data_IF_160018677996
#
_entry.id   IF_160018677996
#
_cell.length_a   1.000
_cell.length_b   1.000
_cell.length_c   1.000
_cell.angle_alpha   90.00
_cell.angle_beta   90.00
_cell.angle_gamma   90.00
#
_symmetry.space_group_name_H-M   'P 1'
#
loop_
_entity.id
_entity.type
_entity.pdbx_description
1 polymer ?
#
# COMPACT_ATOMS: atom_id res chain seq x y z
N UNK A 1 2.16 11.14 -8.17
CA UNK A 1 3.18 11.82 -7.42
C UNK A 1 2.60 12.97 -6.39
N UNK A 2 2.83 12.92 -5.31
CA UNK A 2 2.16 14.46 -4.43
C UNK A 2 3.46 14.29 -3.31
N UNK A 3 3.49 15.48 -2.58
CA UNK A 3 3.77 16.13 -1.32
C UNK A 3 2.44 15.62 -0.38
N UNK A 4 3.00 14.61 0.43
CA UNK A 4 2.18 14.38 1.81
C UNK A 4 1.81 16.04 2.35
N UNK A 5 1.04 16.12 3.36
CA UNK A 5 0.75 16.98 4.36
C UNK A 5 1.38 17.20 5.24
N UNK A 6 2.11 18.25 5.68
CA UNK A 6 2.89 18.91 6.97
C UNK A 6 1.52 18.30 8.21
N UNK A 7 1.68 17.28 9.03
CA UNK A 7 0.67 17.28 9.92
C UNK A 7 1.19 18.26 11.28
N UNK A 8 0.12 19.80 10.52
CA UNK A 8 0.45 20.67 11.56
C UNK A 8 0.25 20.22 13.04
N UNK A 9 1.06 20.61 14.04
CA UNK A 9 1.07 20.60 15.42
C UNK A 9 -0.37 20.32 16.21
N UNK A 10 -1.53 20.32 15.80
CA UNK A 10 -2.62 19.91 16.49
C UNK A 10 -2.46 18.46 16.68
N UNK A 11 -2.75 18.18 18.09
CA UNK A 11 -3.50 16.37 18.19
C UNK A 11 -4.71 16.03 17.35
N UNK A 12 -4.11 15.13 16.80
CA UNK A 12 -5.34 14.36 15.42
C UNK A 12 -6.50 14.26 16.53
N UNK A 13 -6.55 14.16 17.33
CA UNK A 13 -7.52 13.86 18.49
C UNK A 13 -7.38 14.42 19.69
N UNK A 14 -8.56 14.95 20.58
CA UNK A 14 -8.65 16.16 21.54
C UNK A 14 -9.28 14.66 22.80
N UNK A 15 -8.59 14.37 24.04
CA UNK A 15 -9.04 13.28 24.70
C UNK A 15 -9.95 14.32 25.67
N UNK A 16 -10.09 15.52 25.68
CA UNK A 16 -10.83 16.25 27.00
C UNK A 16 -11.95 16.49 26.14
N UNK A 17 -12.30 16.39 24.69
CA UNK A 17 -13.44 16.76 24.38
C UNK A 17 -14.42 15.72 24.11
N UNK A 18 -15.87 15.54 24.63
CA UNK A 18 -16.63 14.90 25.34
C UNK A 18 -17.27 14.32 23.67
N UNK A 19 -17.21 15.09 22.73
CA UNK A 19 -17.77 15.18 21.29
C UNK A 19 -17.23 13.98 20.69
N UNK A 20 -15.90 14.36 20.73
CA UNK A 20 -14.97 13.52 20.08
C UNK A 20 -14.71 11.94 21.00
N UNK A 21 -14.89 12.17 22.03
CA UNK A 21 -15.07 10.73 22.89
C UNK A 21 -15.74 9.87 22.53
N UNK A 22 -17.12 10.54 22.31
CA UNK A 22 -18.33 9.86 21.67
C UNK A 22 -18.35 9.17 20.59
N UNK A 23 -17.95 10.37 19.83
CA UNK A 23 -17.56 9.68 18.15
C UNK A 23 -16.62 8.76 17.70
N UNK A 24 -15.86 8.54 18.94
CA UNK A 24 -14.40 7.13 18.94
C UNK A 24 -15.57 5.89 19.24
N UNK A 25 -16.30 6.28 20.26
CA UNK A 25 -16.58 5.36 21.33
C UNK A 25 -17.55 4.59 20.20
N UNK A 26 -18.58 5.08 19.20
CA UNK A 26 -19.34 5.16 18.31
C UNK A 26 -18.68 4.38 17.09
N UNK A 27 -18.29 4.89 16.62
CA UNK A 27 -17.22 4.54 15.82
C UNK A 27 -16.19 2.74 16.08
N UNK A 28 -15.91 2.60 17.12
CA UNK A 28 -15.64 1.30 18.16
C UNK A 28 -16.76 0.69 17.69
N UNK A 29 -17.83 0.66 18.43
CA UNK A 29 -18.67 -0.12 18.52
C UNK A 29 -19.19 -0.37 17.08
N UNK A 30 -19.48 0.43 16.00
CA UNK A 30 -19.85 -0.13 14.63
C UNK A 30 -18.66 -0.47 13.86
N UNK A 31 -17.63 -0.40 14.20
CA UNK A 31 -16.44 -1.63 13.72
C UNK A 31 -16.76 -2.89 14.18
N UNK A 32 -16.85 -3.30 15.68
CA UNK A 32 -16.82 -4.23 16.48
C UNK A 32 -18.06 -4.62 15.44
N UNK A 33 -19.15 -4.31 15.43
CA UNK A 33 -20.38 -5.11 14.94
C UNK A 33 -19.84 -5.16 13.22
N UNK A 34 -19.54 -4.59 12.13
CA UNK A 34 -18.97 -5.40 10.96
C UNK A 34 -18.13 -6.30 11.13
N UNK A 35 -17.32 -6.63 12.19
CA UNK A 35 -16.66 -7.76 12.18
C UNK A 35 -17.60 -8.91 13.06
N UNK A 36 -18.73 -8.45 13.65
CA UNK A 36 -19.04 -9.77 14.32
C UNK A 36 -20.12 -9.93 13.12
N UNK A 37 -20.79 -9.04 12.27
CA UNK A 37 -22.02 -9.61 11.07
C UNK A 37 -20.92 -10.33 10.22
N UNK A 38 -19.59 -10.19 9.85
CA UNK A 38 -19.16 -10.83 8.77
C UNK A 38 -19.08 -9.88 7.92
N UNK A 39 -18.76 -8.43 7.98
CA UNK A 39 -18.74 -7.38 6.94
C UNK A 39 -17.59 -7.26 6.73
N UNK A 40 -16.79 -7.02 7.61
CA UNK A 40 -15.62 -6.96 8.20
C UNK A 40 -14.68 -8.86 8.51
N UNK A 41 -13.71 -8.87 7.62
CA UNK A 41 -13.06 -10.32 8.03
C UNK A 41 -11.89 -9.70 8.04
N UNK A 42 -10.88 -10.58 9.23
CA UNK A 42 -9.99 -10.46 10.01
C UNK A 42 -9.22 -11.10 9.60
N UNK A 43 -8.19 -11.17 8.80
CA UNK A 43 -7.52 -12.52 8.20
C UNK A 43 -5.96 -12.39 8.59
N UNK A 44 -5.09 -13.36 9.40
CA UNK A 44 -3.50 -13.93 8.93
C UNK A 44 -3.37 -14.79 7.83
N UNK A 45 -2.05 -14.45 7.54
CA UNK A 45 -1.22 -15.49 6.98
C UNK A 45 0.21 -14.90 6.64
N UNK A 46 1.15 -16.53 6.67
CA UNK A 46 2.41 -16.41 6.96
C UNK A 46 3.09 -15.81 5.87
N UNK A 47 2.37 -16.22 5.36
CA UNK A 47 3.30 -15.37 3.92
C UNK A 47 3.66 -13.47 3.68
N UNK A 48 3.25 -13.30 4.82
CA UNK A 48 2.67 -11.30 4.92
C UNK A 48 4.20 -11.15 5.78
N UNK A 49 4.09 -11.64 6.33
CA UNK A 49 5.75 -11.84 6.97
C UNK A 49 6.75 -12.53 6.99
N UNK A 50 6.52 -13.49 5.60
CA UNK A 50 8.16 -13.83 5.17
C UNK A 50 8.73 -13.17 4.24
N UNK A 51 10.08 -13.56 4.24
CA UNK A 51 10.77 -12.34 3.23
C UNK A 51 10.58 -12.99 1.92
N UNK A 52 9.08 -13.21 0.98
CA UNK A 52 8.98 -13.38 -0.37
C UNK A 52 8.70 -12.23 -0.55
N UNK A 53 8.97 -11.80 -1.64
CA UNK A 53 7.96 -10.52 -2.54
C UNK A 53 6.89 -11.21 -3.19
N UNK A 54 6.16 -10.26 -3.56
CA UNK A 54 4.56 -10.67 -3.63
C UNK A 54 4.64 -11.35 -5.25
N UNK A 55 5.50 -10.91 -6.00
CA UNK A 55 5.87 -11.76 -7.04
C UNK A 55 5.01 -13.37 -6.87
N UNK A 56 5.88 -13.95 -5.60
CA UNK A 56 5.68 -15.46 -5.14
C UNK A 56 3.99 -15.54 -4.73
N UNK A 57 3.50 -14.41 -4.49
CA UNK A 57 2.36 -15.03 -4.37
C UNK A 57 1.29 -15.87 -4.68
N UNK A 58 1.60 -15.80 -6.51
CA UNK A 58 0.58 -17.03 -7.14
C UNK A 58 0.72 -18.63 -7.55
N UNK A 59 2.22 -18.29 -7.12
CA UNK A 59 2.83 -19.51 -7.01
C UNK A 59 3.73 -20.27 -6.24
N UNK A 60 3.56 -19.61 -5.16
CA UNK A 60 4.01 -20.30 -3.35
C UNK A 60 3.43 -21.42 -3.46
N UNK A 61 3.60 -22.71 -3.07
CA UNK A 61 2.70 -23.56 -2.84
C UNK A 61 1.89 -23.23 -1.10
N UNK A 62 2.80 -22.79 -0.36
CA UNK A 62 1.92 -22.43 0.82
C UNK A 62 1.18 -21.41 1.39
N UNK A 63 1.32 -20.28 -0.53
CA UNK A 63 0.91 -19.34 -0.48
C UNK A 63 -1.00 -19.69 -1.14
N UNK A 64 -1.12 -21.17 -1.37
CA UNK A 64 -1.71 -21.22 -2.52
C UNK A 64 -3.29 -20.90 -2.22
N UNK A 65 -3.84 -20.94 -1.18
CA UNK A 65 -5.04 -20.91 -0.29
C UNK A 65 -5.13 -19.20 0.11
N UNK A 66 -3.73 -18.34 0.38
CA UNK A 66 -4.47 -17.02 0.45
C UNK A 66 -4.31 -16.02 -1.04
N UNK A 67 -3.59 -17.10 -1.56
CA UNK A 67 -4.03 -16.25 -3.74
C UNK A 67 -5.14 -16.59 -3.74
N UNK A 68 -5.87 -17.78 -3.44
CA UNK A 68 -7.40 -18.46 -3.77
C UNK A 68 -8.02 -17.42 -3.42
N UNK A 69 -8.35 -17.11 -1.93
CA UNK A 69 -8.97 -16.33 -1.48
C UNK A 69 -9.00 -14.55 -2.06
N UNK A 70 -7.70 -14.30 -1.97
CA UNK A 70 -7.63 -13.01 -2.41
C UNK A 70 -8.05 -12.97 -3.82
N UNK A 71 -7.87 -13.79 -4.68
CA UNK A 71 -8.91 -13.68 -6.11
C UNK A 71 -10.29 -13.51 -6.19
N UNK A 72 -10.91 -13.52 -5.44
CA UNK A 72 -12.62 -13.53 -4.97
C UNK A 72 -12.46 -11.81 -4.71
N UNK A 73 -12.05 -11.13 -4.21
CA UNK A 73 -12.24 -9.67 -4.33
C UNK A 73 -11.93 -8.78 -5.82
N UNK A 74 -12.78 -7.92 -5.77
CA UNK A 74 -12.81 -6.94 -7.27
C UNK A 74 -11.61 -5.94 -6.64
N UNK A 75 -10.93 -5.67 -5.40
CA UNK A 75 -9.97 -4.82 -5.63
C UNK A 75 -9.19 -5.10 -4.76
N UNK A 76 -7.43 -5.25 -4.87
CA UNK A 76 -6.74 -5.09 -3.90
C UNK A 76 -5.87 -3.65 -3.25
N UNK A 77 -6.00 -3.46 -2.03
CA UNK A 77 -5.45 -2.43 -1.64
C UNK A 77 -4.48 -2.31 -1.11
N UNK A 78 -3.12 -1.86 -1.38
CA UNK A 78 -1.84 -2.53 -0.80
C UNK A 78 -1.48 -1.27 -0.08
N UNK A 79 -1.22 -0.97 1.61
CA UNK A 79 -0.68 0.51 2.27
C UNK A 79 0.62 0.27 2.41
N UNK A 80 1.25 1.48 2.55
CA UNK A 80 2.88 1.58 3.04
C UNK A 80 4.13 0.84 2.12
N UNK A 81 4.99 1.65 2.86
CA UNK A 81 6.25 1.24 2.19
C UNK A 81 6.51 -0.14 1.49
N UNK A 82 6.37 -0.87 2.74
CA UNK A 82 6.88 -2.42 3.17
C UNK A 82 6.03 -3.20 2.01
N UNK A 83 4.63 -2.54 1.99
CA UNK A 83 3.92 -2.68 0.94
C UNK A 83 4.14 -3.30 0.00
N UNK A 84 5.15 -1.81 -0.52
CA UNK A 84 4.95 -0.75 -2.26
C UNK A 84 6.14 -2.20 -2.49
N UNK A 85 7.35 -2.09 -1.71
CA UNK A 85 8.51 -2.95 -1.92
C UNK A 85 8.40 -3.92 -2.19
N UNK A 86 7.73 -4.81 -1.50
CA UNK A 86 7.24 -6.46 -1.54
C UNK A 86 6.45 -6.21 -3.27
N UNK A 87 5.47 -5.33 -3.54
CA UNK A 87 4.73 -5.44 -5.06
C UNK A 87 6.46 -5.25 -6.21
N UNK A 88 6.93 -4.90 -5.75
CA UNK A 88 8.03 -4.13 -6.88
C UNK A 88 9.49 -5.35 -6.50
N UNK A 89 9.23 -6.21 -5.88
CA UNK A 89 10.56 -6.66 -5.69
C UNK A 89 11.33 -6.10 -4.91
N UNK A 90 11.96 -4.95 -4.84
CA UNK A 90 12.75 -4.28 -4.00
C UNK A 90 13.71 -3.96 -5.26
N UNK A 91 13.49 -3.76 -6.22
CA UNK A 91 14.66 -3.71 -7.29
C UNK A 91 14.95 -2.22 -7.43
N UNK A 92 15.91 -2.16 -7.81
CA UNK A 92 16.63 -1.42 -8.63
C UNK A 92 16.06 -0.61 -9.71
N UNK A 93 14.93 -0.55 -10.14
CA UNK A 93 14.59 -0.23 -11.07
C UNK A 93 14.66 0.99 -11.65
N UNK A 94 14.76 1.65 -12.94
CA UNK A 94 14.34 2.95 -13.40
C UNK A 94 13.05 3.14 -13.13
N UNK A 95 13.06 4.61 -12.36
CA UNK A 95 11.83 4.80 -12.38
C UNK A 95 10.76 5.25 -12.85
N UNK A 96 11.17 5.36 -14.13
CA UNK A 96 10.43 5.13 -15.37
C UNK A 96 9.24 4.10 -15.48
N UNK A 97 9.83 2.81 -15.14
CA UNK A 97 9.29 2.00 -15.22
C UNK A 97 7.61 1.78 -15.08
N UNK A 98 7.33 1.31 -15.71
CA UNK A 98 5.69 1.03 -15.54
C UNK A 98 5.30 0.25 -14.25
N UNK A 99 4.34 1.02 -14.02
CA UNK A 99 3.66 -0.55 -12.24
C UNK A 99 3.27 -1.56 -12.91
N UNK A 100 2.68 -1.68 -13.76
CA UNK A 100 2.19 -3.09 -14.39
C UNK A 100 3.42 -3.93 -14.26
N UNK A 101 4.78 -3.69 -15.04
CA UNK A 101 5.40 -4.38 -15.22
C UNK A 101 6.81 -4.57 -14.31
N UNK A 102 6.42 -3.56 -13.55
CA UNK A 102 7.57 -3.74 -11.78
C UNK A 102 6.52 -4.50 -10.83
N UNK A 103 5.43 -5.22 -10.98
CA UNK A 103 5.20 -6.12 -9.84
C UNK A 103 4.77 -7.04 -10.71
N UNK A 104 5.00 -7.79 -12.21
CA UNK A 104 5.53 -9.03 -11.99
C UNK A 104 4.39 -9.36 -12.46
N UNK A 105 4.37 -11.09 -12.23
CA UNK A 105 3.60 -11.82 -12.11
C UNK A 105 2.13 -11.10 -11.47
N UNK A 106 2.00 -10.32 -10.96
CA UNK A 106 0.94 -9.88 -10.33
C UNK A 106 -0.07 -9.19 -11.41
N UNK A 107 1.17 -8.31 -12.50
CA UNK A 107 0.62 -7.31 -13.32
C UNK A 107 0.28 -8.08 -14.62
N UNK A 108 1.04 -9.06 -14.91
CA UNK A 108 0.84 -10.12 -16.16
C UNK A 108 -0.37 -10.91 -15.92
N UNK A 109 -0.71 -11.68 -14.98
CA UNK A 109 -1.53 -12.28 -14.83
C UNK A 109 -3.28 -12.06 -15.09
N UNK A 110 -4.05 -12.47 -15.83
CA UNK A 110 -5.72 -11.93 -15.80
C UNK A 110 -6.74 -12.58 -14.75
N UNK A 111 -5.95 -13.01 -13.92
CA UNK A 111 -6.86 -13.93 -12.58
C UNK A 111 -6.34 -13.10 -11.61
N UNK A 112 -5.72 -11.76 -11.57
CA UNK A 112 -5.37 -10.92 -10.59
C UNK A 112 -6.44 -9.77 -10.58
N UNK A 113 -6.69 -9.28 -10.00
CA UNK A 113 -7.89 -8.39 -9.71
C UNK A 113 -7.53 -7.04 -10.00
N UNK A 114 -7.78 -5.87 -10.06
CA UNK A 114 -7.47 -4.71 -10.24
C UNK A 114 -6.54 -4.24 -8.39
N UNK A 115 -5.32 -3.98 -8.68
CA UNK A 115 -4.68 -3.39 -7.71
C UNK A 115 -4.68 -1.56 -7.68
N UNK A 116 -4.39 -1.25 -6.03
CA UNK A 116 -4.05 -0.18 -5.87
C UNK A 116 -2.82 -0.16 -4.84
N UNK A 117 -1.48 0.56 -4.81
CA UNK A 117 -1.14 0.95 -3.90
C UNK A 117 -1.49 2.11 -3.31
N UNK A 118 -1.37 2.68 -2.06
CA UNK A 118 -1.13 3.88 -1.24
C UNK A 118 0.22 3.90 -0.58
N UNK A 119 1.56 4.68 -1.24
CA UNK A 119 2.82 4.50 -0.43
C UNK A 119 3.34 5.90 -0.21
N UNK A 120 3.58 6.18 0.84
CA UNK A 120 4.51 7.32 1.35
C UNK A 120 5.82 6.85 1.10
N UNK A 121 6.74 7.65 0.23
CA UNK A 121 8.22 7.57 0.28
C UNK A 121 9.03 7.32 1.34
N UNK A 122 9.31 5.85 1.31
CA UNK A 122 10.31 5.27 2.61
C UNK A 122 11.60 5.13 1.85
N UNK A 123 11.83 4.95 1.23
CA UNK A 123 12.70 3.64 0.68
C UNK A 123 12.96 4.38 -1.54
N UNK A 124 14.49 3.75 -1.52
CA UNK A 124 14.80 4.43 -2.90
C UNK A 124 14.09 4.09 -4.19
N UNK A 125 13.52 2.92 -3.54
CA UNK A 125 12.75 1.82 -5.15
C UNK A 125 11.97 3.10 -5.05
N UNK A 126 11.36 3.60 -6.33
CA UNK A 126 10.02 4.03 -6.57
C UNK A 126 10.11 4.11 -8.67
N UNK A 127 8.45 3.60 -9.02
CA UNK A 127 8.59 3.19 -10.15
C UNK A 127 7.00 4.17 -10.52
N UNK A 128 6.95 3.83 -12.27
CA UNK A 128 5.89 4.37 -12.87
C UNK A 128 5.77 6.25 -12.77
N UNK A 129 6.99 6.99 -13.12
CA UNK A 129 6.90 7.98 -12.87
C UNK A 129 7.15 8.56 -14.18
N UNK A 130 6.84 9.90 -14.18
CA UNK A 130 6.78 10.29 -15.93
C UNK A 130 8.19 10.71 -15.99
N UNK A 131 9.13 10.97 -17.14
CA UNK A 131 10.46 11.23 -17.13
C UNK A 131 10.37 12.49 -16.94
N UNK A 132 11.85 12.82 -16.45
CA UNK A 132 11.97 14.32 -15.86
C UNK A 132 11.73 14.65 -14.27
N UNK A 133 10.92 13.82 -13.78
CA UNK A 133 10.26 13.68 -12.59
C UNK A 133 11.23 13.72 -11.46
N UNK A 134 12.10 12.81 -11.43
CA UNK A 134 12.57 12.23 -10.64
C UNK A 134 13.96 13.13 -10.57
N UNK A 135 14.63 13.38 -12.16
CA UNK A 135 15.50 14.72 -12.45
C UNK A 135 15.32 15.86 -11.18
N UNK A 136 13.98 16.36 -11.77
CA UNK A 136 13.64 17.64 -11.36
C UNK A 136 13.78 17.15 -9.19
N UNK A 137 13.01 16.44 -9.07
CA UNK A 137 13.18 16.11 -7.29
C UNK A 137 14.46 16.13 -6.75
N UNK A 138 15.27 15.91 -7.45
CA UNK A 138 16.90 15.76 -7.47
C UNK A 138 17.39 17.01 -6.53
N UNK A 139 16.78 17.56 -7.85
CA UNK A 139 17.18 19.30 -7.69
C UNK A 139 16.34 20.11 -6.47
N UNK A 140 15.25 19.37 -5.95
CA UNK A 140 14.56 20.36 -4.85
C UNK A 140 14.73 19.52 -3.89
N UNK A 141 14.48 18.32 -3.53
CA UNK A 141 14.96 17.58 -2.18
C UNK A 141 15.91 16.37 -2.44
N UNK A 142 17.13 16.00 -1.93
CA UNK A 142 17.85 15.01 -2.20
C UNK A 142 17.39 13.50 -1.60
N UNK A 143 16.18 14.05 -0.56
CA UNK A 143 15.47 12.86 0.17
C UNK A 143 14.46 12.28 0.37
N UNK A 144 13.61 12.75 -1.12
CA UNK A 144 12.49 12.96 -1.42
C UNK A 144 11.63 11.45 -1.56
N UNK A 145 12.95 10.25 -1.79
CA UNK A 145 12.49 9.01 -1.36
C UNK A 145 12.23 8.45 0.05
N UNK A 146 12.84 8.73 0.54
CA UNK A 146 13.20 8.31 1.93
C UNK A 146 12.62 8.98 2.91
N UNK A 147 12.27 10.38 3.21
CA UNK A 147 11.77 11.18 4.33
C UNK A 147 10.55 10.90 4.75
N UNK A 148 9.81 10.45 3.56
CA UNK A 148 8.04 10.42 3.89
C UNK A 148 7.23 11.15 3.59
N UNK A 149 7.87 12.41 3.13
CA UNK A 149 7.15 13.63 2.60
C UNK A 149 6.48 14.01 0.96
N UNK A 150 6.54 12.28 0.38
CA UNK A 150 6.15 12.45 -0.62
C UNK A 150 5.44 11.03 -1.45
N UNK A 151 4.26 10.93 -1.90
CA UNK A 151 3.62 9.59 -2.13
C UNK A 151 3.37 9.47 -3.15
N UNK A 152 3.36 8.24 -3.66
CA UNK A 152 2.56 7.61 -4.91
C UNK A 152 0.96 6.96 -4.96
N UNK A 153 0.43 6.63 -5.83
CA UNK A 153 -0.80 6.07 -5.53
C UNK A 153 -0.77 5.40 -7.07
N UNK A 154 -0.40 4.22 -7.28
CA UNK A 154 0.22 3.10 -8.38
C UNK A 154 -1.06 2.14 -8.66
N UNK A 155 -1.77 2.31 -9.70
CA UNK A 155 -2.90 1.16 -10.01
C UNK A 155 -2.47 0.45 -11.39
N UNK A 156 -2.98 -0.64 -11.23
CA UNK A 156 -3.33 -1.51 -12.11
C UNK A 156 -4.46 -2.20 -12.21
N UNK A 157 -5.38 -1.79 -13.66
CA UNK A 157 -6.48 -2.61 -13.59
C UNK A 157 -6.68 -3.93 -13.89
#
# INVERSE_FOLDING_TARGET
FYKTGSSAAEPFFNPDDLIEKQALKDLGQKWQAYVEQGIWKVTGHDFWTSCYAFYHLPTLPSAQELFNDMKRSDLWIFKGDLNYRKLVYDCQWPITTPFKEAIGPLGSREDVPSLVSFRTCKADVVVGLKPGVGEKMNTIDKNWMVNGEYAVISFKP
#
